data_IF_827777131716
#
_entry.id   IF_827777131716
#
_cell.length_a   1.000
_cell.length_b   1.000
_cell.length_c   1.000
_cell.angle_alpha   90.00
_cell.angle_beta   90.00
_cell.angle_gamma   90.00
#
_symmetry.space_group_name_H-M   'P 1'
#
loop_
_entity.id
_entity.type
_entity.pdbx_description
1 polymer ?
#
# COMPACT_ATOMS: atom_id res chain seq x y z
N UNK A 1 -8.39 -11.33 -13.26
CA UNK A 1 -8.44 -11.42 -11.79
C UNK A 1 -9.15 -10.45 -11.55
N UNK A 2 -9.52 -9.97 -10.19
CA UNK A 2 -9.07 -9.08 -9.33
C UNK A 2 -7.96 -8.67 -8.46
N UNK A 3 -7.76 -7.52 -8.59
CA UNK A 3 -6.28 -6.55 -7.74
C UNK A 3 -6.85 -6.15 -7.18
N UNK A 4 -5.98 -5.34 -5.96
CA UNK A 4 -6.75 -4.01 -5.55
C UNK A 4 -5.47 -3.16 -5.07
N UNK A 5 -5.28 -1.86 -5.02
CA UNK A 5 -4.31 -0.97 -4.51
C UNK A 5 -4.60 -0.20 -4.01
N UNK A 6 -4.12 0.14 -2.76
CA UNK A 6 -4.44 0.68 -1.59
C UNK A 6 -3.58 2.08 -1.78
N UNK A 7 -4.23 3.56 -1.37
CA UNK A 7 -3.49 5.10 -1.75
C UNK A 7 -3.98 5.75 -0.85
N UNK A 8 -3.58 6.94 -0.76
CA UNK A 8 -3.73 8.06 0.23
C UNK A 8 -5.00 8.99 -0.75
N UNK A 9 -5.29 9.74 -0.33
CA UNK A 9 -6.38 10.70 -1.36
C UNK A 9 -5.59 11.70 -2.15
N UNK A 10 -4.60 12.24 -1.65
CA UNK A 10 -3.14 12.50 -2.67
C UNK A 10 -2.94 11.74 -3.43
N UNK A 11 -2.45 10.54 -3.10
CA UNK A 11 -1.91 9.44 -4.22
C UNK A 11 -3.71 8.97 -5.46
N UNK A 12 -4.61 9.07 -4.72
CA UNK A 12 -5.90 9.19 -5.75
C UNK A 12 -6.46 10.13 -6.52
N UNK A 13 -5.87 11.49 -6.12
CA UNK A 13 -6.04 12.61 -7.37
C UNK A 13 -4.91 12.66 -7.81
N UNK A 14 -3.70 11.90 -7.79
CA UNK A 14 -2.67 12.23 -8.96
C UNK A 14 -2.85 10.98 -9.96
N UNK A 15 -3.09 9.75 -9.61
CA UNK A 15 -3.83 8.71 -10.70
C UNK A 15 -5.30 9.29 -11.07
N UNK A 16 -6.01 10.44 -10.92
CA UNK A 16 -6.97 10.65 -11.60
C UNK A 16 -6.32 11.57 -12.43
N UNK A 17 -5.22 12.56 -12.38
CA UNK A 17 -4.83 13.62 -12.68
C UNK A 17 -4.06 13.27 -14.11
N UNK A 18 -3.26 12.03 -13.77
CA UNK A 18 -2.15 11.67 -14.39
C UNK A 18 -2.83 10.39 -15.51
N UNK A 19 -4.36 9.81 -14.94
CA UNK A 19 -5.14 9.02 -15.95
C UNK A 19 -4.06 7.35 -15.84
N UNK A 20 -3.65 6.96 -14.99
CA UNK A 20 -2.72 6.24 -14.78
C UNK A 20 -2.37 5.90 -12.96
N UNK A 21 -1.75 4.83 -12.49
CA UNK A 21 -1.32 4.22 -11.44
C UNK A 21 0.65 4.40 -11.61
N UNK A 22 1.10 5.16 -11.36
CA UNK A 22 2.58 5.62 -11.22
C UNK A 22 3.35 4.20 -10.85
N UNK A 23 4.05 3.98 -11.82
CA UNK A 23 5.26 3.06 -10.81
C UNK A 23 5.94 3.70 -9.36
N UNK A 24 5.54 3.20 -8.17
CA UNK A 24 6.09 3.55 -7.15
C UNK A 24 7.87 2.32 -6.87
N UNK A 25 8.54 3.05 -6.07
CA UNK A 25 9.82 2.36 -5.76
C UNK A 25 9.37 1.19 -4.88
N UNK A 26 10.16 -0.14 -5.29
CA UNK A 26 9.72 -1.31 -4.66
C UNK A 26 11.31 -1.52 -3.60
N UNK A 27 11.17 -2.50 -2.47
CA UNK A 27 12.14 -2.59 -1.68
C UNK A 27 12.95 -3.34 -2.60
N UNK A 28 14.36 -3.32 -2.45
CA UNK A 28 15.28 -3.89 -3.25
C UNK A 28 16.44 -4.66 -2.16
N UNK A 29 15.77 -6.22 -1.64
CA UNK A 29 16.99 -6.68 -1.06
C UNK A 29 18.27 -6.99 -1.85
N UNK A 30 19.11 -6.48 -1.44
CA UNK A 30 20.89 -6.66 -2.42
C UNK A 30 20.92 -5.69 -3.03
N UNK A 31 22.93 -5.47 -3.31
CA UNK A 31 23.17 -4.69 -3.68
C UNK A 31 22.97 -4.62 -5.26
N UNK A 32 22.85 -5.57 -5.86
CA UNK A 32 22.74 -5.94 -7.63
C UNK A 32 21.34 -5.28 -8.55
N UNK A 33 20.19 -5.39 -7.47
CA UNK A 33 18.58 -4.64 -7.94
C UNK A 33 18.86 -3.52 -8.20
N UNK A 34 19.18 -2.95 -9.29
CA UNK A 34 18.69 -1.47 -9.60
C UNK A 34 17.35 -1.36 -8.93
N UNK A 35 17.06 -0.05 -8.29
CA UNK A 35 15.78 -0.09 -8.15
C UNK A 35 14.53 -0.62 -9.16
N UNK A 36 13.97 -1.68 -8.66
CA UNK A 36 13.06 -2.12 -8.79
C UNK A 36 11.69 -1.44 -9.15
N UNK A 37 11.10 -0.57 -9.80
CA UNK A 37 9.76 0.33 -10.29
C UNK A 37 8.61 -0.80 -9.95
N UNK A 38 7.68 -0.81 -9.15
CA UNK A 38 6.60 -1.31 -9.69
C UNK A 38 5.28 -0.82 -9.30
N UNK A 39 3.79 -0.94 -9.47
CA UNK A 39 2.61 -1.06 -9.10
C UNK A 39 2.82 -1.99 -8.04
N UNK A 40 2.29 -1.80 -6.56
CA UNK A 40 2.20 -2.41 -5.16
C UNK A 40 0.50 -3.22 -5.92
N UNK A 41 0.23 -4.61 -6.14
CA UNK A 41 -1.03 -5.08 -5.92
C UNK A 41 -1.52 -5.94 -5.29
N UNK A 42 -2.81 -6.22 -5.04
CA UNK A 42 -2.79 -7.51 -3.81
C UNK A 42 -3.81 -7.95 -4.14
N UNK A 43 -4.69 -8.78 -4.09
CA UNK A 43 -5.78 -9.88 -3.76
C UNK A 43 -6.82 -9.73 -3.06
N UNK A 44 -6.11 -9.17 -1.57
CA UNK A 44 -7.17 -9.37 -0.64
C UNK A 44 -7.46 -7.75 -0.28
N UNK A 45 -9.00 -7.43 -0.30
CA UNK A 45 -9.35 -6.70 -0.32
C UNK A 45 -9.15 -5.81 1.39
N UNK A 46 -8.34 -5.99 2.07
CA UNK A 46 -8.44 -6.02 3.43
C UNK A 46 -6.73 -5.20 3.46
N UNK A 47 -6.64 -4.18 3.84
CA UNK A 47 -4.94 -3.46 3.84
C UNK A 47 -4.48 -4.02 4.92
N UNK A 48 -5.14 -4.64 6.06
CA UNK A 48 -4.06 -5.27 7.22
C UNK A 48 -3.25 -6.10 7.18
N UNK A 49 -2.06 -6.18 7.71
CA UNK A 49 -1.20 -6.93 7.16
C UNK A 49 -0.12 -6.59 5.38
N UNK A 50 -0.79 -5.29 5.11
CA UNK A 50 -0.15 -5.27 3.56
C UNK A 50 1.33 -4.02 4.08
N UNK A 51 1.84 -4.03 5.22
CA UNK A 51 2.96 -2.78 5.27
C UNK A 51 2.01 -1.38 4.95
N UNK A 52 1.28 -1.10 5.29
CA UNK A 52 0.48 0.03 4.85
C UNK A 52 0.07 0.83 6.20
N UNK A 53 0.84 2.05 5.81
CA UNK A 53 0.55 3.14 7.64
C UNK A 53 -1.02 3.26 7.47
N UNK A 54 -1.64 3.88 7.93
CA UNK A 54 -2.95 3.69 8.70
C UNK A 54 -3.58 4.80 9.30
N UNK A 55 -2.69 6.24 9.56
CA UNK A 55 -3.35 7.34 9.94
C UNK A 55 -2.90 7.76 11.25
N UNK A 56 -2.45 5.90 12.07
CA UNK A 56 -2.55 6.32 13.71
C UNK A 56 -1.13 7.76 13.64
N UNK A 57 -1.90 8.10 15.20
CA UNK A 57 -0.56 8.86 15.53
C UNK A 57 0.52 7.91 16.03
N UNK A 58 1.97 8.84 15.53
CA UNK A 58 3.43 8.31 16.11
C UNK A 58 3.78 8.59 17.03
N UNK A 59 4.84 7.87 17.95
CA UNK A 59 5.60 8.30 18.80
C UNK A 59 6.85 9.13 18.23
N UNK A 60 7.13 9.66 19.36
CA UNK A 60 8.79 10.40 19.02
C UNK A 60 10.03 9.49 18.54
N UNK A 61 9.82 8.31 18.76
CA UNK A 61 10.96 7.56 18.10
C UNK A 61 10.41 7.19 16.25
N UNK A 62 8.80 6.91 16.42
CA UNK A 62 8.88 6.49 14.80
C UNK A 62 9.14 7.56 14.02
N UNK A 63 8.49 8.65 14.63
CA UNK A 63 8.41 10.04 14.09
C UNK A 63 9.81 10.42 13.58
N UNK A 64 10.85 10.53 14.54
CA UNK A 64 12.61 10.48 14.19
C UNK A 64 13.20 9.88 12.85
N UNK A 65 12.56 8.48 13.30
CA UNK A 65 12.44 7.32 12.49
C UNK A 65 11.97 7.62 10.96
N UNK A 66 10.99 8.03 10.68
CA UNK A 66 10.46 8.82 9.54
C UNK A 66 11.38 9.50 8.73
N UNK A 67 11.15 10.84 9.41
CA UNK A 67 11.86 12.09 9.28
C UNK A 67 12.81 11.13 8.29
N UNK A 68 14.02 10.60 8.89
CA UNK A 68 15.21 10.32 8.45
C UNK A 68 14.97 9.36 7.06
N UNK A 69 14.13 8.43 7.12
CA UNK A 69 14.10 7.35 6.24
C UNK A 69 13.04 7.26 4.74
N UNK A 70 12.27 8.07 5.81
CA UNK A 70 10.71 8.01 5.09
C UNK A 70 10.07 9.20 5.28
N UNK A 71 10.54 10.46 4.92
CA UNK A 71 9.99 11.91 5.59
C UNK A 71 8.51 12.38 4.88
N UNK A 72 8.34 11.70 3.66
CA UNK A 72 6.68 11.53 3.00
C UNK A 72 5.63 11.06 3.54
N UNK A 73 6.27 9.70 4.72
CA UNK A 73 5.08 9.32 4.99
C UNK A 73 4.78 9.53 6.87
N UNK A 74 4.67 10.94 6.65
CA UNK A 74 4.44 11.52 7.71
C UNK A 74 3.30 12.95 7.67
N UNK A 75 2.60 13.17 8.54
CA UNK A 75 1.86 14.59 8.56
C UNK A 75 1.79 15.03 10.01
N UNK A 76 1.44 16.83 10.10
CA UNK A 76 1.40 16.59 11.16
C UNK A 76 -0.25 16.92 11.89
N UNK A 77 -0.22 17.09 12.95
CA UNK A 77 -1.90 17.03 13.23
C UNK A 77 -2.59 17.86 12.19
N UNK A 78 -3.12 17.52 12.58
CA UNK A 78 -4.90 18.50 10.97
C UNK A 78 -4.96 19.29 11.97
N UNK A 79 -5.46 18.74 13.02
CA UNK A 79 -6.24 19.82 14.36
C UNK A 79 -5.12 20.69 15.19
N UNK A 80 -3.71 20.99 14.96
CA UNK A 80 -3.20 21.70 15.65
C UNK A 80 -2.79 21.39 17.04
N UNK A 81 -3.48 20.77 17.53
CA UNK A 81 -3.59 19.61 19.21
C UNK A 81 -1.81 19.49 19.66
N UNK A 82 -1.32 19.47 18.97
CA UNK A 82 0.51 18.74 19.13
C UNK A 82 0.72 17.25 18.54
N UNK A 83 1.39 16.47 17.60
CA UNK A 83 1.45 15.30 17.43
C UNK A 83 1.85 15.38 15.91
N UNK A 84 2.07 14.35 15.71
CA UNK A 84 2.40 13.82 14.48
C UNK A 84 2.15 12.13 14.35
N UNK A 85 1.18 11.97 12.87
CA UNK A 85 0.93 11.26 12.26
C UNK A 85 1.63 10.50 11.27
N UNK A 86 1.19 9.14 11.15
CA UNK A 86 1.46 8.94 9.70
C UNK A 86 0.23 8.93 8.42
N UNK A 87 1.01 9.41 7.51
CA UNK A 87 -0.03 9.33 6.23
C UNK A 87 -0.72 8.30 6.10
N UNK A 88 -2.22 8.34 6.03
CA UNK A 88 -2.90 6.85 5.87
C UNK A 88 -3.26 6.07 4.00
N UNK A 89 -2.25 5.50 4.75
CA UNK A 89 -2.16 4.60 2.72
C UNK A 89 -3.69 3.69 2.37
N UNK A 90 -4.06 3.77 3.48
CA UNK A 90 -5.44 3.00 3.39
C UNK A 90 -7.05 3.91 2.89
N UNK A 91 -6.36 4.99 3.07
CA UNK A 91 -7.43 6.18 2.55
C UNK A 91 -8.57 5.72 1.58
N UNK A 92 -8.26 5.35 0.66
CA UNK A 92 -8.95 4.79 -0.95
C UNK A 92 -8.05 3.18 -1.13
N UNK A 93 -9.16 2.64 -1.87
CA UNK A 93 -9.14 1.40 -1.94
C UNK A 93 -9.57 1.36 -3.47
N UNK A 94 -8.59 1.02 -4.58
CA UNK A 94 -8.78 0.55 -5.94
C UNK A 94 -9.31 -1.19 -6.46
N UNK A 95 -10.65 -0.80 -6.98
CA UNK A 95 -10.46 -2.54 -7.33
C UNK A 95 -10.30 -2.32 -9.08
N UNK A 96 -8.79 -3.15 -9.25
CA UNK A 96 -8.70 -3.35 -10.10
C UNK A 96 -8.58 -4.45 -11.18
N UNK A 97 -9.11 -4.42 -12.55
CA UNK A 97 -9.53 -5.59 -13.30
C UNK A 97 -8.47 -5.46 -14.33
N UNK A 98 -7.19 -6.31 -14.32
CA UNK A 98 -6.30 -6.61 -15.22
C UNK A 98 -6.73 -8.05 -15.93
N UNK A 99 -7.16 -7.89 -17.13
CA UNK A 99 -7.46 -8.98 -17.96
C UNK A 99 -6.16 -9.96 -18.28
N UNK A 100 -6.83 -10.99 -18.16
CA UNK A 100 -5.43 -12.45 -17.90
C UNK A 100 -4.82 -12.40 -18.89
N UNK A 101 -5.50 -11.72 -20.16
CA UNK A 101 -4.77 -11.45 -21.74
C UNK A 101 -3.80 -10.07 -21.53
N UNK A 102 -3.33 -9.65 -20.40
CA UNK A 102 -2.88 -8.45 -20.55
C UNK A 102 -1.58 -8.60 -19.37
N UNK A 103 -2.07 -9.85 -19.06
CA UNK A 103 -0.85 -9.98 -18.16
C UNK A 103 0.64 -9.89 -18.82
N UNK A 104 1.30 -10.37 -19.38
CA UNK A 104 2.34 -10.52 -19.95
C UNK A 104 2.55 -9.19 -20.61
N UNK A 105 1.67 -8.48 -20.73
CA UNK A 105 2.18 -7.27 -21.38
C UNK A 105 2.37 -6.20 -19.99
N UNK A 106 1.66 -6.35 -19.11
CA UNK A 106 2.33 -5.65 -17.80
C UNK A 106 3.22 -6.39 -16.81
N UNK A 107 3.33 -7.52 -16.99
CA UNK A 107 4.28 -7.97 -16.52
C UNK A 107 3.72 -8.50 -15.02
N UNK A 108 2.78 -9.32 -15.40
CA UNK A 108 2.10 -9.21 -13.64
C UNK A 108 2.89 -10.38 -12.94
N UNK A 109 3.25 -10.21 -11.62
CA UNK A 109 3.69 -11.51 -10.96
C UNK A 109 3.69 -11.17 -9.67
N UNK A 110 3.64 -12.84 -8.96
CA UNK A 110 3.01 -12.80 -8.15
C UNK A 110 4.76 -12.31 -7.16
N UNK A 111 4.36 -12.26 -5.68
CA UNK A 111 5.47 -11.74 -5.23
C UNK A 111 6.26 -13.23 -4.39
N UNK A 112 5.36 -14.06 -4.34
CA UNK A 112 5.93 -15.29 -3.87
C UNK A 112 6.91 -16.21 -4.74
N UNK A 113 6.65 -15.61 -6.38
CA UNK A 113 7.21 -16.32 -7.01
C UNK A 113 8.72 -15.52 -7.35
N UNK A 114 9.09 -14.57 -6.62
CA UNK A 114 10.32 -13.50 -6.64
C UNK A 114 11.26 -13.24 -5.68
N UNK A 115 10.76 -13.75 -4.33
CA UNK A 115 11.82 -14.26 -3.43
C UNK A 115 11.97 -15.43 -2.72
N UNK A 116 12.77 -15.45 -1.88
CA UNK A 116 13.04 -16.78 -1.22
C UNK A 116 12.07 -17.19 0.35
N UNK A 117 11.55 -18.04 0.81
CA UNK A 117 11.10 -18.03 2.04
C UNK A 117 11.22 -17.04 3.12
N UNK A 118 12.51 -16.59 3.20
CA UNK A 118 12.96 -16.19 4.28
C UNK A 118 12.87 -14.75 4.41
N UNK A 119 13.00 -14.19 2.99
CA UNK A 119 12.40 -12.84 2.48
C UNK A 119 10.97 -12.66 2.23
N UNK A 120 10.49 -13.76 2.42
CA UNK A 120 9.03 -13.58 2.31
C UNK A 120 8.71 -13.46 4.10
N UNK A 121 9.42 -14.32 4.75
CA UNK A 121 8.91 -14.35 6.08
C UNK A 121 9.19 -13.21 6.32
N UNK A 122 10.21 -12.60 6.34
CA UNK A 122 10.72 -10.72 6.86
C UNK A 122 9.89 -9.59 5.96
N UNK A 123 8.85 -10.06 4.61
CA UNK A 123 8.32 -8.94 4.29
C UNK A 123 6.73 -9.06 5.04
N UNK A 124 6.59 -10.52 5.48
CA UNK A 124 5.20 -10.67 6.01
C UNK A 124 5.22 -10.16 7.43
N UNK A 125 6.66 -10.30 8.23
CA UNK A 125 6.77 -9.61 9.15
C UNK A 125 6.91 -7.91 9.73
N UNK A 126 7.44 -7.31 8.50
CA UNK A 126 7.95 -6.15 8.80
C UNK A 126 6.44 -5.58 8.57
N UNK A 127 5.70 -5.87 7.14
CA UNK A 127 4.37 -5.37 7.09
C UNK A 127 3.36 -5.21 8.53
N UNK A 128 3.73 -6.39 9.44
CA UNK A 128 2.79 -5.61 10.74
C UNK A 128 3.27 -4.26 11.51
N UNK A 129 4.33 -4.09 10.95
CA UNK A 129 5.61 -2.80 11.52
C UNK A 129 6.06 -1.38 10.72
N UNK A 130 5.17 -1.11 9.84
CA UNK A 130 4.78 0.25 8.58
C UNK A 130 5.91 0.92 9.04
N UNK A 131 6.03 1.68 10.63
CA UNK A 131 6.72 3.00 10.72
C UNK A 131 8.11 2.48 11.21
N UNK A 132 8.39 0.55 11.24
CA UNK A 132 10.03 0.44 11.14
C UNK A 132 10.51 0.94 12.95
N UNK A 133 9.92 0.92 13.90
CA UNK A 133 10.48 0.81 15.34
C UNK A 133 9.80 -0.12 15.70
N UNK A 134 10.59 -1.05 16.38
CA UNK A 134 10.12 -2.43 16.51
C UNK A 134 11.24 -2.54 17.78
N UNK A 135 10.82 -3.80 18.54
CA UNK A 135 11.89 -5.07 19.66
C UNK A 135 11.64 -5.88 18.79
N UNK A 136 12.85 -6.60 19.52
CA UNK A 136 13.28 -8.28 19.05
C UNK A 136 12.47 -8.74 19.78
N UNK A 137 11.45 -8.57 21.03
CA UNK A 137 10.39 -8.97 21.72
C UNK A 137 9.11 -9.26 20.78
N UNK A 138 8.60 -7.76 19.79
CA UNK A 138 7.91 -7.38 19.19
C UNK A 138 8.11 -8.45 18.02
N UNK A 139 9.21 -8.59 17.24
CA UNK A 139 9.47 -9.47 15.80
C UNK A 139 9.29 -10.97 16.23
N UNK A 140 9.72 -11.49 17.52
CA UNK A 140 9.88 -12.45 18.03
C UNK A 140 8.49 -13.44 17.86
N UNK A 141 7.06 -12.13 19.08
CA UNK A 141 6.15 -12.44 19.24
C UNK A 141 5.38 -12.46 17.72
N UNK A 142 5.49 -11.44 16.67
CA UNK A 142 4.83 -11.51 15.72
C UNK A 142 5.20 -13.00 14.60
N UNK A 143 6.60 -12.86 14.59
CA UNK A 143 7.05 -14.59 14.14
C UNK A 143 6.30 -15.96 14.56
N UNK A 144 6.16 -15.79 15.80
CA UNK A 144 5.38 -16.79 16.64
C UNK A 144 3.96 -16.78 15.85
N UNK A 145 3.19 -15.28 15.57
CA UNK A 145 2.04 -15.63 15.73
C UNK A 145 1.39 -15.73 14.24
N UNK A 146 2.47 -15.89 13.34
CA UNK A 146 2.60 -15.86 11.88
C UNK A 146 2.51 -17.16 12.50
N UNK A 147 3.52 -18.28 12.57
CA UNK A 147 3.83 -19.67 12.82
C UNK A 147 2.50 -20.55 13.35
N UNK A 148 1.90 -19.71 14.66
CA UNK A 148 0.91 -20.42 14.88
C UNK A 148 -0.51 -19.63 14.41
N UNK A 149 -0.93 -19.01 12.94
CA UNK A 149 -1.77 -18.62 12.53
C UNK A 149 -2.51 -17.56 13.20
N UNK A 150 -2.17 -17.02 14.13
CA UNK A 150 -2.52 -16.19 14.88
C UNK A 150 -2.77 -14.49 14.06
N UNK A 151 -1.52 -14.62 13.37
CA UNK A 151 -1.88 -13.33 12.07
C UNK A 151 -1.38 -14.24 10.75
N UNK A 152 -2.42 -13.52 9.63
CA UNK A 152 -2.16 -14.74 8.52
C UNK A 152 -0.70 -13.60 7.36
N UNK A 153 -0.16 -14.18 7.28
CA UNK A 153 0.71 -14.44 5.89
C UNK A 153 -0.06 -13.40 5.09
N UNK A 154 0.59 -12.13 4.13
CA UNK A 154 -0.41 -11.46 3.11
C UNK A 154 0.37 -11.61 2.06
N UNK A 155 1.66 -12.34 2.45
CA UNK A 155 2.79 -12.50 1.04
C UNK A 155 2.14 -13.47 -0.43
N UNK A 156 1.31 -14.05 0.24
CA UNK A 156 0.68 -14.89 -0.65
C UNK A 156 0.01 -14.22 -1.57
N UNK A 157 -0.87 -13.08 -1.36
CA UNK A 157 -1.84 -12.53 -2.17
C UNK A 157 -1.38 -10.93 -2.48
N UNK A 158 0.13 -10.38 -2.50
CA UNK A 158 0.89 -9.63 -2.96
C UNK A 158 1.09 -9.70 -4.71
N UNK A 159 1.28 -9.09 -5.26
CA UNK A 159 1.37 -8.89 -6.90
C UNK A 159 2.25 -7.65 -7.05
N UNK A 160 2.97 -7.60 -8.16
CA UNK A 160 3.41 -6.11 -9.05
C UNK A 160 3.19 -6.47 -10.37
N UNK A 161 2.87 -5.01 -10.26
CA UNK A 161 2.61 -4.79 -12.43
C UNK A 161 4.41 -4.03 -12.54
N UNK A 162 5.32 -4.43 -13.62
CA UNK A 162 6.07 -3.74 -13.95
C UNK A 162 5.69 -2.87 -14.63
N UNK A 163 4.46 -2.15 -15.05
CA UNK A 163 4.40 -0.95 -15.53
C UNK A 163 3.56 -0.47 -15.25
N UNK A 164 2.84 1.15 -15.27
CA UNK A 164 2.09 1.90 -14.95
C UNK A 164 0.39 0.91 -14.91
N UNK A 165 -0.51 1.09 -14.43
CA UNK A 165 -1.91 0.62 -14.80
C UNK A 165 -2.65 1.90 -15.01
N UNK A 166 -3.32 1.28 -16.35
CA UNK A 166 -4.56 2.68 -16.70
C UNK A 166 -5.50 2.90 -15.91
N UNK A 167 -6.03 4.02 -15.53
CA UNK A 167 -7.02 4.38 -14.59
C UNK A 167 -8.86 3.66 -15.45
N UNK A 168 -8.41 3.69 -16.44
CA UNK A 168 -9.48 2.45 -17.02
C UNK A 168 -9.79 0.92 -16.76
N UNK A 169 -8.64 0.43 -16.28
CA UNK A 169 -8.37 -0.70 -15.38
C UNK A 169 -9.43 -0.64 -14.47
N UNK A 170 -9.37 0.10 -13.37
CA UNK A 170 -10.40 0.44 -12.61
C UNK A 170 -11.79 0.02 -12.51
N UNK A 171 -12.12 -0.47 -11.65
CA UNK A 171 -13.72 -1.04 -11.55
C UNK A 171 -14.91 0.18 -10.45
N UNK A 172 -13.97 -0.33 -9.66
CA UNK A 172 -14.56 0.50 -8.46
C UNK A 172 -13.59 1.26 -7.14
N UNK A 173 -13.81 2.42 -6.97
CA UNK A 173 -13.26 2.98 -5.78
C UNK A 173 -14.07 2.67 -3.96
N UNK A 174 -13.21 2.53 -3.00
CA UNK A 174 -13.78 2.46 -1.97
C UNK A 174 -12.75 3.56 -1.04
N UNK A 175 -13.73 4.60 -0.86
CA UNK A 175 -13.11 5.29 -0.13
C UNK A 175 -13.14 5.79 1.38
N UNK A 176 -12.21 5.64 2.33
CA UNK A 176 -12.41 5.18 4.31
C UNK A 176 -13.07 7.06 4.48
N UNK A 177 -13.99 6.53 5.14
CA UNK A 177 -14.97 7.73 6.12
C UNK A 177 -15.24 7.00 7.44
N UNK A 178 -14.49 7.56 8.32
CA UNK A 178 -14.59 7.19 9.44
C UNK A 178 -14.32 5.40 9.61
N UNK A 179 -13.21 5.19 9.11
CA UNK A 179 -13.05 3.83 9.74
C UNK A 179 -13.79 2.79 8.58
N UNK A 180 -14.86 3.07 7.40
CA UNK A 180 -15.47 2.20 7.04
C UNK A 180 -15.45 2.68 5.18
N UNK A 181 -15.41 1.83 4.65
CA UNK A 181 -15.23 2.12 2.95
C UNK A 181 -16.49 2.21 2.69
N UNK A 182 -16.80 3.37 2.04
CA UNK A 182 -17.78 3.63 1.11
C UNK A 182 -17.74 3.50 -0.60
N UNK A 183 -18.45 2.58 -1.45
CA UNK A 183 -17.95 2.28 -2.22
C UNK A 183 -18.64 3.19 -3.38
N UNK A 184 -18.11 3.65 -4.81
CA UNK A 184 -18.16 4.05 -5.68
C UNK A 184 -17.96 3.28 -6.96
N UNK A 185 -18.83 3.45 -7.96
CA UNK A 185 -18.20 2.79 -9.68
C UNK A 185 -17.36 4.01 -10.05
N UNK A 186 -16.38 3.50 -10.49
CA UNK A 186 -14.88 3.44 -11.06
C UNK A 186 -15.29 5.26 -11.75
N UNK A 187 -16.63 5.54 -12.56
CA UNK A 187 -16.61 6.99 -13.60
C UNK A 187 -17.17 8.40 -12.43
N UNK A 188 -17.99 7.70 -10.71
CA UNK A 188 -18.54 8.62 -10.12
C UNK A 188 -16.82 8.63 -9.28
N UNK A 189 -16.38 8.03 -8.91
CA UNK A 189 -15.39 8.64 -8.17
C UNK A 189 -14.09 9.64 -9.03
N UNK A 190 -14.28 9.55 -10.17
CA UNK A 190 -13.22 9.96 -10.94
C UNK A 190 -13.83 11.34 -11.44
N UNK A 191 -14.88 11.02 -11.52
CA UNK A 191 -15.63 12.30 -11.49
C UNK A 191 -15.76 13.44 -10.83
N UNK A 192 -15.82 12.88 -9.14
CA UNK A 192 -16.08 13.47 -7.85
C UNK A 192 -14.39 13.89 -7.98
N UNK A 193 -13.47 13.57 -8.21
CA UNK A 193 -12.02 13.62 -7.92
C UNK A 193 -11.87 14.70 -8.35
N UNK A 194 -11.96 14.73 -10.24
CA UNK A 194 -11.69 15.87 -10.96
C UNK A 194 -12.36 17.20 -10.90
N UNK A 195 -13.48 17.17 -10.57
CA UNK A 195 -14.12 17.92 -9.94
C UNK A 195 -13.68 19.25 -8.37
N UNK A 196 -13.00 18.34 -7.81
CA UNK A 196 -11.74 18.72 -6.51
C UNK A 196 -10.53 19.32 -7.02
N UNK A 197 -10.35 19.11 -8.09
CA UNK A 197 -9.15 19.24 -8.63
C UNK A 197 -9.38 21.08 -9.52
N UNK A 198 -10.60 21.39 -9.93
CA UNK A 198 -10.96 22.31 -10.72
C UNK A 198 -11.14 23.76 -9.92
N UNK A 199 -11.23 23.69 -8.43
CA UNK A 199 -11.03 24.25 -7.37
C UNK A 199 -9.60 24.78 -6.74
#
# INVERSE_FOLDING_TARGET
>A
MIFYHFTTAVGAREIVRTSEIQLGRLPAFEKELSARSGVSLTTSDQPDGHGLPDGRKVSDQEFQYLLKNAPANFALDPDGNGGYFCVDHTEVRLEIDIPDALWGEYRVKRVIDSYDPIQLLAMDVTAHFPLGVYSDEEMLETIESLHTGRLVAKSPTWWWSEKAIPISMIKTAAIKFQGQYQVLLAEEFIAEVRASLAD
#
